data_IF_310917672098
#
_entry.id   IF_310917672098
#
_cell.length_a   1.000
_cell.length_b   1.000
_cell.length_c   1.000
_cell.angle_alpha   90.00
_cell.angle_beta   90.00
_cell.angle_gamma   90.00
#
_symmetry.space_group_name_H-M   'P 1'
#
loop_
_entity.id
_entity.type
_entity.pdbx_description
1 polymer ?
#
# COMPACT_ATOMS: atom_id res chain seq x y z
N UNK A 1 48.41 -9.87 -34.02
CA UNK A 1 48.24 -8.88 -34.92
C UNK A 1 47.31 -7.85 -34.92
N UNK A 2 47.83 -6.95 -34.16
CA UNK A 2 48.47 -4.99 -34.63
C UNK A 2 47.44 -4.72 -34.01
N UNK A 3 48.37 -3.42 -33.09
CA UNK A 3 49.02 -2.55 -33.33
C UNK A 3 48.18 -1.43 -33.96
N UNK A 4 47.87 -0.30 -33.18
CA UNK A 4 48.50 1.17 -33.57
C UNK A 4 47.93 1.84 -32.44
N UNK A 5 48.33 2.79 -31.12
CA UNK A 5 49.27 3.52 -31.34
C UNK A 5 48.48 5.30 -30.82
N UNK A 6 49.47 5.73 -29.70
CA UNK A 6 49.23 6.75 -29.31
C UNK A 6 49.62 8.44 -30.24
N UNK A 7 48.50 9.08 -29.57
CA UNK A 7 49.43 10.61 -30.25
C UNK A 7 48.77 11.19 -29.15
N UNK A 8 50.29 11.69 -28.53
CA UNK A 8 50.40 12.93 -27.99
C UNK A 8 50.84 14.15 -28.22
N UNK A 9 49.97 15.31 -28.67
CA UNK A 9 50.32 16.45 -28.86
C UNK A 9 50.67 17.09 -27.74
N UNK A 10 52.05 17.74 -27.68
CA UNK A 10 52.75 18.76 -26.87
C UNK A 10 52.68 20.06 -27.37
N UNK A 11 52.33 21.46 -27.21
CA UNK A 11 52.69 22.83 -27.90
C UNK A 11 53.21 23.86 -27.03
N UNK A 12 54.12 24.05 -26.79
CA UNK A 12 55.16 24.78 -26.16
C UNK A 12 54.77 26.62 -25.92
N UNK A 13 55.18 26.90 -25.03
CA UNK A 13 54.82 28.24 -24.38
C UNK A 13 55.50 29.41 -25.56
N UNK A 14 54.66 30.37 -25.48
CA UNK A 14 55.69 31.65 -25.77
C UNK A 14 54.88 32.96 -25.12
N UNK A 15 55.13 33.72 -24.37
CA UNK A 15 54.23 34.73 -24.14
C UNK A 15 54.04 36.27 -24.93
N UNK A 16 53.09 36.83 -24.53
CA UNK A 16 52.52 38.22 -25.18
C UNK A 16 52.62 39.10 -23.95
N UNK A 17 52.93 39.99 -23.55
CA UNK A 17 52.62 41.28 -22.93
C UNK A 17 51.97 42.29 -23.74
N UNK A 18 51.03 42.91 -23.36
CA UNK A 18 50.08 43.71 -23.54
C UNK A 18 49.71 44.66 -22.52
N UNK A 19 49.78 45.36 -22.61
CA UNK A 19 49.89 46.91 -21.14
C UNK A 19 48.11 47.33 -21.38
N UNK A 20 48.23 46.73 -20.09
CA UNK A 20 46.37 47.06 -19.42
C UNK A 20 46.66 48.92 -19.21
N UNK A 21 45.82 48.99 -19.67
CA UNK A 21 44.92 50.80 -19.43
C UNK A 21 44.56 50.87 -18.28
N UNK A 22 45.40 51.61 -17.04
CA UNK A 22 45.08 51.41 -15.78
C UNK A 22 43.27 52.35 -15.36
N UNK A 23 43.03 53.10 -16.27
CA UNK A 23 41.87 53.78 -16.54
C UNK A 23 40.27 53.10 -16.49
N UNK A 24 40.31 51.90 -17.27
CA UNK A 24 39.05 51.04 -17.20
C UNK A 24 38.70 50.70 -16.30
N UNK A 25 39.85 50.08 -15.85
CA UNK A 25 39.48 49.31 -14.23
C UNK A 25 39.08 49.71 -13.08
N UNK A 26 39.37 51.42 -13.23
CA UNK A 26 38.15 51.99 -11.69
C UNK A 26 37.10 52.21 -11.91
N UNK A 27 36.25 52.33 -13.39
CA UNK A 27 35.58 52.40 -13.61
C UNK A 27 34.16 50.62 -13.54
N UNK A 28 35.10 49.74 -13.78
CA UNK A 28 34.76 48.26 -13.83
C UNK A 28 34.07 47.90 -12.07
N UNK A 29 35.62 48.76 -11.13
CA UNK A 29 34.92 48.43 -10.17
C UNK A 29 33.97 49.17 -9.09
N UNK A 30 33.84 50.36 -9.74
CA UNK A 30 32.25 51.00 -8.86
C UNK A 30 31.60 50.52 -9.53
N UNK A 31 31.13 49.85 -10.94
CA UNK A 31 29.97 49.24 -11.29
C UNK A 31 29.69 47.96 -10.89
N UNK A 32 30.33 47.11 -10.29
CA UNK A 32 30.21 45.48 -9.27
C UNK A 32 30.06 46.40 -7.92
N UNK A 33 30.25 47.18 -7.77
CA UNK A 33 30.05 47.51 -6.11
C UNK A 33 28.39 48.20 -6.31
N UNK A 34 27.84 48.77 -7.29
CA UNK A 34 26.80 49.57 -7.88
C UNK A 34 25.60 47.96 -7.45
N UNK A 35 26.18 46.99 -8.21
CA UNK A 35 25.27 45.68 -8.46
C UNK A 35 25.29 44.92 -7.09
N UNK A 36 25.97 44.59 -6.08
CA UNK A 36 26.07 44.19 -5.24
C UNK A 36 25.42 44.92 -4.11
N UNK A 37 25.25 45.95 -4.24
CA UNK A 37 24.40 46.48 -3.08
C UNK A 37 23.02 46.69 -3.33
N UNK A 38 22.72 46.15 -4.17
CA UNK A 38 20.91 45.93 -5.36
C UNK A 38 20.49 44.78 -4.97
N UNK A 39 21.71 43.66 -4.87
CA UNK A 39 21.31 42.67 -4.61
C UNK A 39 20.74 42.11 -3.29
N UNK A 40 21.39 42.65 -2.18
CA UNK A 40 20.91 42.60 -0.92
C UNK A 40 20.08 42.79 0.09
N UNK A 41 18.36 43.63 -0.69
CA UNK A 41 18.14 43.67 -0.45
C UNK A 41 16.54 42.75 -0.27
N UNK A 42 16.44 41.88 -0.94
CA UNK A 42 15.76 40.50 -1.05
C UNK A 42 16.07 39.54 -0.36
N UNK A 43 16.68 39.74 0.92
CA UNK A 43 16.41 38.72 1.88
C UNK A 43 15.09 38.72 2.82
N UNK A 44 14.84 37.64 2.25
CA UNK A 44 13.38 37.78 2.86
C UNK A 44 13.27 37.66 4.43
N UNK A 45 12.75 38.56 4.99
CA UNK A 45 12.98 38.91 6.45
C UNK A 45 12.10 36.93 6.72
N UNK A 46 12.58 36.64 7.29
CA UNK A 46 12.22 35.34 8.50
C UNK A 46 12.24 36.29 9.87
N UNK A 47 10.80 36.85 10.25
CA UNK A 47 10.41 37.10 11.33
C UNK A 47 11.16 36.14 12.21
N UNK A 48 12.41 36.36 13.26
CA UNK A 48 13.20 35.56 14.29
C UNK A 48 12.10 35.98 15.50
N UNK A 49 11.08 35.11 15.36
CA UNK A 49 10.58 35.09 16.70
C UNK A 49 11.11 34.70 18.43
N UNK A 50 11.56 35.95 19.02
CA UNK A 50 12.37 35.54 20.19
C UNK A 50 11.27 34.58 20.89
N UNK A 51 12.00 33.31 21.93
CA UNK A 51 11.60 32.60 23.13
C UNK A 51 11.03 33.53 23.92
N UNK A 52 9.79 33.39 24.21
CA UNK A 52 9.52 33.63 25.39
C UNK A 52 8.62 35.13 24.92
N UNK A 53 8.20 35.31 24.27
CA UNK A 53 7.08 36.20 23.40
C UNK A 53 5.89 35.67 23.46
N UNK A 54 4.84 36.34 23.98
CA UNK A 54 3.59 35.74 23.53
C UNK A 54 2.65 35.25 21.86
N UNK A 55 3.38 36.29 21.01
CA UNK A 55 3.51 36.08 19.72
C UNK A 55 4.31 34.57 19.53
N UNK A 56 5.19 34.41 19.84
CA UNK A 56 5.70 33.08 19.93
C UNK A 56 5.12 32.16 20.28
N UNK A 57 4.75 31.83 21.34
CA UNK A 57 3.60 30.77 22.27
C UNK A 57 2.66 30.91 20.95
N UNK A 58 2.25 31.40 20.97
CA UNK A 58 1.11 31.37 20.01
C UNK A 58 1.32 30.64 18.96
N UNK A 59 2.24 31.11 17.82
CA UNK A 59 2.74 30.30 16.79
C UNK A 59 3.16 28.98 17.19
N UNK A 60 4.12 28.58 18.31
CA UNK A 60 4.26 27.15 18.71
C UNK A 60 2.97 26.86 18.96
N UNK A 61 1.61 27.15 19.75
CA UNK A 61 1.03 26.34 19.75
C UNK A 61 -0.07 25.83 18.21
N UNK A 62 0.38 26.89 17.33
CA UNK A 62 -0.42 27.14 15.91
C UNK A 62 0.36 25.76 15.10
N UNK A 63 1.71 25.68 15.24
CA UNK A 63 2.28 24.84 14.68
C UNK A 63 2.23 23.37 15.16
N UNK A 64 2.01 23.59 16.25
CA UNK A 64 1.80 22.00 16.96
C UNK A 64 0.08 21.28 16.44
N UNK A 65 -1.10 22.38 16.40
CA UNK A 65 -2.20 22.14 16.36
C UNK A 65 -2.19 21.53 14.88
N UNK A 66 -1.40 22.26 13.82
CA UNK A 66 -1.17 21.95 12.57
C UNK A 66 -0.49 20.54 12.52
N UNK A 67 0.55 20.05 13.16
CA UNK A 67 1.55 18.91 12.63
C UNK A 67 -0.01 18.01 13.41
N UNK A 68 -0.33 18.12 14.20
CA UNK A 68 -1.16 16.65 14.76
C UNK A 68 -2.64 16.89 13.67
N UNK A 69 -2.90 17.80 13.50
CA UNK A 69 -3.97 17.68 11.77
C UNK A 69 -3.97 17.42 11.03
N UNK A 70 -2.28 17.66 10.35
CA UNK A 70 -1.96 16.67 9.49
C UNK A 70 -1.56 15.46 9.69
N UNK A 71 -0.98 14.98 10.52
CA UNK A 71 -1.08 13.93 11.09
C UNK A 71 -2.03 12.61 10.96
N UNK A 72 -3.23 13.29 11.28
CA UNK A 72 -4.60 13.15 11.70
C UNK A 72 -4.95 12.71 10.02
N UNK A 73 -5.14 14.01 9.30
CA UNK A 73 -5.28 13.63 7.61
C UNK A 73 -4.46 12.62 7.23
N UNK A 74 -3.03 12.60 7.15
CA UNK A 74 -2.47 11.44 7.00
C UNK A 74 -3.03 9.89 7.16
N UNK A 75 -3.05 9.96 8.53
CA UNK A 75 -3.68 8.32 8.27
C UNK A 75 -5.08 8.14 8.14
N UNK A 76 -5.95 9.09 8.64
CA UNK A 76 -7.28 8.63 8.01
C UNK A 76 -7.03 8.39 6.19
N UNK A 77 -6.69 9.25 5.54
CA UNK A 77 -6.33 8.96 3.96
C UNK A 77 -5.45 7.80 3.23
N UNK A 78 -3.93 7.61 4.32
CA UNK A 78 -3.05 6.52 3.92
C UNK A 78 -3.74 5.44 4.47
N UNK A 79 -3.79 5.34 5.88
CA UNK A 79 -3.57 4.17 6.74
C UNK A 79 -4.92 3.32 7.00
N UNK A 80 -6.07 3.74 6.60
CA UNK A 80 -7.50 3.61 6.80
C UNK A 80 -8.30 3.43 6.14
N UNK A 81 -9.25 2.56 5.88
CA UNK A 81 -10.59 2.75 4.95
C UNK A 81 -11.50 2.51 5.42
N UNK A 82 -12.45 3.48 5.11
CA UNK A 82 -14.08 2.75 5.89
C UNK A 82 -15.33 2.14 4.70
N UNK A 83 -15.40 0.73 4.42
CA UNK A 83 -16.28 0.64 3.62
C UNK A 83 -17.52 -0.34 4.26
N UNK A 84 -18.59 -0.12 3.53
CA UNK A 84 -20.34 -1.01 3.85
C UNK A 84 -20.01 -2.36 2.88
N UNK A 85 -19.95 -3.20 4.08
CA UNK A 85 -20.49 -4.84 3.45
C UNK A 85 -21.85 -4.73 2.51
N UNK A 86 -21.70 -5.60 1.68
CA UNK A 86 -22.86 -5.72 0.36
C UNK A 86 -22.77 -7.34 0.36
N UNK A 87 -23.64 -7.30 1.04
CA UNK A 87 -24.23 -8.85 0.35
C UNK A 87 -24.00 -9.83 1.84
N UNK A 88 -24.65 -11.36 2.06
CA UNK A 88 -24.68 -12.14 2.79
C UNK A 88 -23.34 -13.16 2.62
N UNK A 89 -22.12 -13.00 1.91
CA UNK A 89 -21.11 -14.03 1.71
C UNK A 89 -20.55 -13.82 2.60
N UNK A 90 -20.49 -13.21 3.73
CA UNK A 90 -19.73 -13.06 4.79
C UNK A 90 -20.22 -13.48 6.42
N UNK A 91 -21.61 -14.22 6.36
CA UNK A 91 -22.48 -14.42 7.33
C UNK A 91 -21.70 -15.32 7.85
N UNK A 92 -21.63 -16.22 9.05
CA UNK A 92 -22.39 -14.91 10.69
C UNK A 92 -21.44 -14.17 10.69
N UNK A 93 -20.22 -13.85 10.47
CA UNK A 93 -18.97 -12.71 10.82
C UNK A 93 -19.49 -11.14 10.57
N UNK A 94 -19.37 -10.88 9.59
CA UNK A 94 -20.58 -9.64 8.35
C UNK A 94 -21.67 -10.16 8.12
N UNK A 95 -22.63 -9.22 7.97
CA UNK A 95 -23.95 -8.95 7.35
C UNK A 95 -23.81 -7.86 6.53
N UNK A 96 -25.01 -7.65 5.28
CA UNK A 96 -25.10 -6.53 4.69
C UNK A 96 -25.72 -5.42 5.30
N UNK A 97 -25.06 -4.28 5.63
CA UNK A 97 -25.58 -2.80 5.93
C UNK A 97 -24.27 -2.42 6.88
N UNK A 98 -23.41 -3.46 7.30
CA UNK A 98 -22.28 -3.59 8.35
C UNK A 98 -21.37 -2.39 7.85
N UNK A 99 -20.62 -1.93 8.87
CA UNK A 99 -19.55 -0.67 8.40
C UNK A 99 -18.32 -1.21 9.23
N UNK A 100 -17.58 -1.48 8.26
CA UNK A 100 -16.14 -1.63 8.82
C UNK A 100 -15.09 -0.45 8.45
N UNK A 101 -13.89 -0.84 9.40
CA UNK A 101 -12.77 0.23 8.71
C UNK A 101 -11.66 -1.00 8.68
N UNK A 102 -11.01 -0.97 7.70
CA UNK A 102 -9.99 -1.56 7.07
C UNK A 102 -8.63 -0.88 6.95
N UNK A 103 -7.60 -1.23 7.51
CA UNK A 103 -6.27 -1.31 7.59
C UNK A 103 -5.54 -1.40 5.96
N UNK A 104 -4.53 -0.16 5.60
CA UNK A 104 -3.77 -0.58 4.40
C UNK A 104 -2.26 -0.71 4.29
N UNK A 105 -2.13 -0.67 5.50
CA UNK A 105 -0.78 -0.78 6.05
C UNK A 105 -0.19 -2.31 5.13
N UNK A 106 -0.78 -3.57 5.01
CA UNK A 106 -0.48 -4.68 4.78
C UNK A 106 -0.56 -4.37 3.83
N UNK A 107 -1.08 -4.07 3.24
CA UNK A 107 -0.93 -3.45 1.10
C UNK A 107 0.22 -3.48 0.40
N UNK A 108 0.90 -2.43 1.77
CA UNK A 108 1.82 -1.55 1.39
C UNK A 108 3.42 -3.09 1.07
N UNK A 109 3.10 -4.06 2.24
CA UNK A 109 4.13 -4.53 2.42
C UNK A 109 4.20 -6.14 1.78
N UNK A 110 2.52 -6.20 1.16
CA UNK A 110 1.86 -7.76 1.10
C UNK A 110 1.84 -8.66 1.87
N UNK A 111 1.73 -8.40 3.23
CA UNK A 111 2.07 -9.00 4.87
C UNK A 111 0.48 -9.14 5.07
N UNK A 112 -0.38 -10.17 4.78
CA UNK A 112 -1.11 -11.04 5.05
C UNK A 112 -1.31 -12.07 5.98
N UNK A 113 -2.47 -12.51 6.64
CA UNK A 113 -2.27 -13.83 7.05
C UNK A 113 -3.45 -14.64 7.09
N UNK A 114 -3.27 -15.97 7.15
CA UNK A 114 -4.70 -16.84 7.23
C UNK A 114 -5.63 -16.25 8.42
N UNK A 115 -6.85 -16.36 7.95
CA UNK A 115 -7.54 -15.74 8.85
C UNK A 115 -8.32 -14.40 8.70
N UNK A 116 -7.36 -13.22 7.82
CA UNK A 116 -7.90 -11.83 8.10
C UNK A 116 -8.80 -12.18 6.96
N UNK A 117 -9.83 -11.19 7.42
CA UNK A 117 -10.47 -10.45 6.54
C UNK A 117 -10.32 -9.50 5.53
N UNK A 118 -10.47 -9.77 4.09
CA UNK A 118 -9.62 -8.68 3.02
C UNK A 118 -10.80 -7.88 2.00
N UNK A 119 -10.61 -6.91 1.63
CA UNK A 119 -11.44 -6.34 0.82
C UNK A 119 -10.57 -6.54 -0.77
N UNK A 120 -11.24 -7.45 -1.29
CA UNK A 120 -10.43 -7.55 -2.86
C UNK A 120 -11.36 -6.84 -3.81
N UNK A 121 -10.55 -6.56 -4.85
CA UNK A 121 -10.62 -5.92 -6.22
C UNK A 121 -11.41 -7.69 -7.17
N UNK A 122 -12.64 -7.28 -7.63
CA UNK A 122 -12.60 -8.90 -8.28
C UNK A 122 -12.87 -8.11 -9.51
N UNK A 123 -12.80 -6.92 -10.25
CA UNK A 123 -13.45 -6.20 -11.56
C UNK A 123 -11.90 -6.91 -12.41
N UNK A 124 -12.31 -7.36 -13.94
CA UNK A 124 -12.03 -8.03 -14.70
C UNK A 124 -11.47 -9.06 -14.22
N UNK A 125 -11.88 -10.19 -13.31
CA UNK A 125 -11.81 -11.48 -13.32
C UNK A 125 -13.14 -12.48 -13.68
N UNK A 126 -12.56 -13.23 -14.52
CA UNK A 126 -13.50 -14.46 -14.81
C UNK A 126 -14.50 -14.87 -14.10
N UNK A 127 -16.04 -14.74 -14.66
CA UNK A 127 -16.80 -15.04 -13.00
C UNK A 127 -17.47 -13.60 -12.45
N UNK A 128 -16.77 -12.99 -12.30
CA UNK A 128 -17.11 -11.76 -11.71
C UNK A 128 -17.85 -10.60 -12.66
N UNK A 129 -19.24 -10.74 -12.43
CA UNK A 129 -19.51 -9.24 -13.08
C UNK A 129 -20.37 -7.61 -12.49
N UNK A 130 -19.78 -8.28 -10.75
CA UNK A 130 -20.38 -6.86 -9.87
C UNK A 130 -19.55 -5.45 -9.88
N UNK A 131 -19.76 -4.39 -9.34
CA UNK A 131 -19.18 -3.47 -9.34
C UNK A 131 -18.67 -2.67 -8.10
N UNK A 132 -18.68 -3.77 -6.57
CA UNK A 132 -18.45 -3.88 -5.70
C UNK A 132 -17.03 -4.66 -5.44
N UNK A 133 -16.53 -4.10 -4.62
CA UNK A 133 -15.18 -4.79 -3.97
C UNK A 133 -16.07 -5.92 -3.49
N UNK A 134 -15.52 -6.79 -3.43
CA UNK A 134 -15.84 -7.88 -2.39
C UNK A 134 -15.00 -8.31 -0.66
N UNK A 135 -15.63 -9.07 0.01
CA UNK A 135 -15.49 -9.10 1.29
C UNK A 135 -14.92 -10.71 1.41
N UNK A 136 -13.88 -11.33 1.87
CA UNK A 136 -13.65 -12.60 1.88
C UNK A 136 -12.47 -12.62 2.94
N UNK A 137 -12.57 -14.13 3.50
CA UNK A 137 -11.23 -14.45 4.06
C UNK A 137 -10.13 -15.35 3.64
N UNK A 138 -9.15 -14.91 4.04
CA UNK A 138 -7.56 -15.83 3.42
C UNK A 138 -8.00 -16.81 4.11
N UNK A 139 -8.29 -17.96 3.50
CA UNK A 139 -8.14 -19.33 3.50
C UNK A 139 -6.31 -20.15 3.07
N UNK A 140 -5.77 -20.23 1.96
CA UNK A 140 -4.45 -20.09 1.76
C UNK A 140 -3.54 -19.19 1.73
N UNK A 141 -2.49 -19.52 1.53
CA UNK A 141 -1.33 -18.41 1.44
C UNK A 141 0.11 -18.91 0.31
N UNK A 142 0.10 -17.81 -0.33
CA UNK A 142 1.00 -17.87 -1.32
C UNK A 142 2.41 -19.24 -1.27
N UNK A 143 2.25 -19.74 -1.92
CA UNK A 143 2.98 -21.39 -2.05
C UNK A 143 2.32 -22.39 -1.50
N UNK A 144 1.52 -22.07 -1.13
CA UNK A 144 0.35 -23.21 -0.21
C UNK A 144 -0.53 -24.13 -1.24
N UNK A 145 -0.75 -25.22 -1.23
CA UNK A 145 -2.23 -26.26 -1.88
C UNK A 145 -2.75 -25.97 -0.72
N UNK A 146 -4.30 -25.99 -1.35
CA UNK A 146 -5.88 -25.83 -1.17
C UNK A 146 -6.26 -27.09 -1.87
N UNK A 147 -6.98 -28.04 -0.67
CA UNK A 147 -7.57 -28.64 -0.93
C UNK A 147 -9.08 -28.98 -0.43
N UNK A 148 -10.18 -29.03 -0.96
CA UNK A 148 -11.41 -29.19 -0.50
C UNK A 148 -11.96 -30.38 -1.08
N UNK A 149 -12.02 -30.97 0.29
CA UNK A 149 -12.90 -32.60 0.19
C UNK A 149 -14.01 -32.90 1.42
N UNK A 150 -14.75 -33.85 1.24
CA UNK A 150 -15.88 -34.09 2.04
C UNK A 150 -16.37 -32.81 3.01
N UNK A 151 -16.13 -31.72 2.32
CA UNK A 151 -17.00 -31.00 2.68
C UNK A 151 -15.94 -29.96 3.55
N UNK A 152 -14.60 -30.16 3.63
CA UNK A 152 -13.75 -29.20 4.84
C UNK A 152 -12.72 -28.83 3.73
N UNK A 153 -12.15 -27.89 4.09
CA UNK A 153 -10.97 -27.73 3.64
C UNK A 153 -9.88 -27.96 4.41
N UNK A 154 -8.25 -28.26 3.36
CA UNK A 154 -6.92 -28.74 4.18
C UNK A 154 -6.06 -28.08 3.44
N UNK A 155 -5.26 -27.95 3.98
CA UNK A 155 -4.01 -26.63 3.75
C UNK A 155 -2.60 -27.79 3.68
N UNK A 156 -2.02 -27.74 2.70
CA UNK A 156 -0.37 -27.83 2.65
C UNK A 156 0.65 -26.76 2.39
N UNK A 157 1.06 -27.13 3.62
CA UNK A 157 2.30 -25.71 3.13
C UNK A 157 3.09 -25.58 1.62
N UNK A 158 4.00 -24.68 1.99
CA UNK A 158 4.84 -24.95 0.70
C UNK A 158 6.07 -25.84 0.98
N UNK A 159 6.62 -25.88 2.58
CA UNK A 159 7.59 -26.39 3.17
C UNK A 159 7.02 -27.92 3.24
N UNK A 160 6.14 -28.54 3.10
CA UNK A 160 5.20 -29.81 3.73
C UNK A 160 4.46 -30.19 2.71
N UNK A 161 5.00 -31.96 2.58
CA UNK A 161 4.53 -32.94 1.94
C UNK A 161 2.70 -33.10 2.09
N UNK A 162 2.56 -32.95 3.89
CA UNK A 162 1.09 -33.46 4.16
C UNK A 162 0.49 -32.30 4.45
N UNK A 163 -1.04 -32.58 4.21
CA UNK A 163 -2.48 -31.87 4.20
C UNK A 163 -2.34 -31.96 5.65
N UNK A 164 -2.64 -30.58 6.24
CA UNK A 164 -3.47 -30.48 7.48
C UNK A 164 -4.99 -30.10 7.28
N UNK A 165 -6.35 -30.58 8.12
CA UNK A 165 -7.56 -29.90 7.97
C UNK A 165 -7.42 -28.26 9.10
N UNK A 166 -7.98 -27.62 8.18
CA UNK A 166 -8.04 -26.01 8.61
C UNK A 166 -8.99 -25.60 9.43
N UNK A 167 -8.88 -25.38 10.92
CA UNK A 167 -9.46 -25.24 11.83
C UNK A 167 -11.00 -23.96 11.87
N UNK A 168 -11.88 -23.90 11.26
CA UNK A 168 -12.55 -22.82 10.62
C UNK A 168 -13.50 -22.75 11.74
N UNK A 169 -13.49 -22.10 13.21
CA UNK A 169 -14.41 -21.88 14.26
C UNK A 169 -14.92 -20.56 13.60
N UNK A 170 -14.75 -19.58 12.65
CA UNK A 170 -15.75 -18.83 12.55
C UNK A 170 -17.10 -19.16 11.68
N UNK A 171 -17.33 -20.59 11.11
CA UNK A 171 -18.53 -20.52 10.48
C UNK A 171 -19.51 -21.10 11.63
N UNK A 172 -20.19 -21.49 10.86
CA UNK A 172 -21.78 -21.91 11.64
C UNK A 172 -21.47 -23.46 11.69
N UNK A 173 -21.62 -24.30 12.68
CA UNK A 173 -21.66 -26.01 12.89
C UNK A 173 -22.17 -25.69 11.77
N UNK A 174 -21.44 -27.24 11.18
CA UNK A 174 -22.18 -28.40 9.97
C UNK A 174 -22.25 -27.29 8.55
N UNK A 175 -21.42 -26.13 8.72
CA UNK A 175 -21.26 -25.71 7.42
C UNK A 175 -20.07 -26.62 7.00
N UNK A 176 -20.74 -26.75 5.53
CA UNK A 176 -19.63 -27.45 4.32
C UNK A 176 -19.24 -26.78 3.17
N UNK A 177 -17.71 -26.90 2.81
CA UNK A 177 -17.53 -26.43 1.71
C UNK A 177 -17.44 -27.04 0.60
N UNK A 178 -18.21 -26.90 -0.25
CA UNK A 178 -18.02 -27.59 -2.07
C UNK A 178 -17.52 -26.71 -2.51
N UNK A 179 -16.39 -27.48 -3.22
CA UNK A 179 -15.81 -26.91 -4.54
C UNK A 179 -17.26 -26.47 -6.11
N UNK A 180 -17.08 -25.14 -6.29
CA UNK A 180 -17.84 -25.16 -7.40
C UNK A 180 -17.38 -25.63 -8.72
N UNK A 181 -18.13 -25.75 -9.71
CA UNK A 181 -17.31 -26.59 -11.08
C UNK A 181 -16.88 -25.58 -11.87
N UNK A 182 -15.54 -25.55 -11.90
CA UNK A 182 -15.00 -24.58 -13.02
C UNK A 182 -14.07 -25.53 -13.72
N UNK A 183 -13.90 -25.18 -14.67
CA UNK A 183 -13.10 -25.71 -15.99
C UNK A 183 -11.78 -25.85 -15.44
N UNK A 184 -11.35 -24.73 -14.95
CA UNK A 184 -9.52 -24.86 -14.07
C UNK A 184 -8.70 -25.43 -13.28
N UNK A 185 -9.70 -25.95 -12.51
CA UNK A 185 -9.06 -27.53 -11.92
C UNK A 185 -9.17 -28.68 -12.09
N UNK A 186 -7.81 -28.55 -12.14
CA UNK A 186 -7.48 -30.23 -12.11
C UNK A 186 -7.60 -31.04 -10.86
N UNK A 187 -8.78 -31.59 -10.56
CA UNK A 187 -8.92 -32.00 -9.14
C UNK A 187 -9.18 -31.21 -8.32
N UNK A 188 -9.29 -31.55 -7.12
CA UNK A 188 -9.91 -31.09 -5.81
C UNK A 188 -8.91 -30.27 -5.35
N UNK A 189 -7.75 -29.93 -5.64
CA UNK A 189 -6.23 -29.22 -5.11
C UNK A 189 -5.64 -28.45 -6.06
N UNK A 190 -5.90 -26.99 -5.53
CA UNK A 190 -5.11 -25.70 -6.18
C UNK A 190 -4.09 -25.21 -5.33
N UNK A 191 -2.79 -25.88 -6.22
CA UNK A 191 -1.75 -25.13 -6.24
C UNK A 191 -1.68 -23.11 -5.76
N UNK A 192 -0.79 -22.49 -5.33
CA UNK A 192 -1.26 -21.05 -4.92
C UNK A 192 0.27 -20.38 -5.59
N UNK A 193 0.03 -19.86 -6.32
CA UNK A 193 1.90 -18.51 -6.75
C UNK A 193 2.24 -17.90 -5.43
N UNK A 194 3.31 -17.28 -5.70
CA UNK A 194 4.22 -16.69 -4.93
C UNK A 194 3.28 -15.67 -4.05
N UNK A 195 2.46 -15.17 -5.13
CA UNK A 195 1.98 -13.62 -4.99
C UNK A 195 0.11 -13.90 -4.84
N UNK A 196 -0.40 -15.20 -4.75
CA UNK A 196 -1.77 -15.58 -4.64
C UNK A 196 -2.61 -15.96 -3.20
N UNK A 197 -3.35 -15.97 -3.17
CA UNK A 197 -4.23 -15.83 -2.09
C UNK A 197 -5.57 -16.61 -2.01
N UNK A 198 -5.95 -17.46 -1.54
CA UNK A 198 -7.28 -18.48 -1.69
C UNK A 198 -7.85 -17.66 -0.45
N UNK A 199 -9.18 -17.05 -1.11
CA UNK A 199 -9.94 -16.19 -0.39
C UNK A 199 -11.92 -16.44 -0.51
N UNK A 200 -12.39 -17.26 0.78
CA UNK A 200 -13.21 -17.70 0.96
C UNK A 200 -14.20 -16.87 1.58
N UNK A 201 -15.69 -16.79 1.16
CA UNK A 201 -16.83 -16.25 1.63
C UNK A 201 -17.05 -17.40 2.99
N UNK A 202 -17.33 -16.48 4.35
CA UNK A 202 -17.61 -17.57 5.57
C UNK A 202 -18.41 -18.19 5.10
N UNK A 203 -19.60 -17.66 4.39
CA UNK A 203 -21.40 -18.18 3.97
C UNK A 203 -21.04 -18.98 2.89
N UNK A 204 -20.58 -20.17 3.33
CA UNK A 204 -20.19 -20.73 1.76
C UNK A 204 -21.01 -21.70 0.92
N UNK A 205 -22.59 -21.52 1.20
CA UNK A 205 -23.08 -21.64 0.13
C UNK A 205 -23.45 -20.59 -1.17
N UNK A 206 -23.10 -19.59 -0.54
CA UNK A 206 -24.06 -18.51 -1.21
C UNK A 206 -22.70 -17.40 -1.63
N UNK A 207 -21.62 -18.06 -1.48
CA UNK A 207 -20.38 -16.61 -1.57
C UNK A 207 -19.61 -17.05 -3.01
N UNK A 208 -19.90 -15.71 -3.69
CA UNK A 208 -18.84 -16.11 -5.53
C UNK A 208 -17.66 -15.51 -4.40
N UNK A 209 -16.54 -16.57 -4.61
CA UNK A 209 -15.25 -15.93 -3.41
C UNK A 209 -14.51 -17.09 -5.02
N UNK A 210 -12.96 -17.64 -4.08
CA UNK A 210 -11.86 -18.45 -5.14
C UNK A 210 -12.27 -19.56 -6.24
N UNK A 211 -13.22 -20.12 -4.83
CA UNK A 211 -13.95 -21.74 -5.96
C UNK A 211 -14.19 -21.03 -6.78
N UNK A 212 -14.71 -20.12 -7.58
CA UNK A 212 -15.63 -19.93 -8.69
C UNK A 212 -14.47 -18.76 -9.82
N UNK A 213 -13.84 -18.16 -8.63
CA UNK A 213 -13.07 -17.19 -9.07
C UNK A 213 -11.43 -17.21 -9.68
N UNK A 214 -11.23 -17.96 -8.70
CA UNK A 214 -9.76 -18.28 -8.99
C UNK A 214 -8.56 -17.92 -8.01
N UNK A 215 -7.64 -18.16 -7.66
CA UNK A 215 -7.07 -17.38 -6.60
C UNK A 215 -7.03 -15.46 -6.72
N UNK A 216 -6.77 -14.88 -5.56
CA UNK A 216 -6.81 -13.66 -5.71
C UNK A 216 -5.18 -12.77 -5.53
N UNK A 217 -4.35 -12.45 -6.99
CA UNK A 217 -3.10 -11.79 -6.50
C UNK A 217 -3.34 -10.46 -5.00
N UNK A 218 -2.20 -10.61 -4.85
CA UNK A 218 -1.76 -9.83 -3.10
C UNK A 218 -2.02 -7.93 -3.54
N UNK A 219 -2.11 -7.33 -5.13
CA UNK A 219 -2.35 -6.32 -5.61
C UNK A 219 -4.16 -5.91 -5.81
N UNK A 220 -4.65 -7.17 -5.89
CA UNK A 220 -6.11 -7.02 -5.73
C UNK A 220 -6.81 -6.79 -3.96
N UNK A 221 -5.56 -6.74 -3.51
CA UNK A 221 -5.85 -6.71 -1.52
C UNK A 221 -6.09 -5.18 -1.81
N UNK A 222 -7.02 -4.85 -1.56
CA UNK A 222 -7.27 -3.32 -1.05
C UNK A 222 -7.49 -2.82 0.65
N UNK A 223 -7.20 -3.61 0.93
CA UNK A 223 -7.17 -3.55 3.02
C UNK A 223 -7.42 -4.92 3.87
N UNK A 224 -7.23 -4.96 5.04
CA UNK A 224 -7.56 -5.57 5.70
C UNK A 224 -8.54 -5.12 6.83
N UNK A 225 -9.73 -5.86 6.98
CA UNK A 225 -10.66 -5.64 8.06
C UNK A 225 -10.32 -5.27 9.30
N UNK A 226 -10.59 -4.60 9.79
CA UNK A 226 -10.05 -4.67 11.28
C UNK A 226 -10.91 -4.59 12.47
N UNK A 227 -11.88 -3.82 12.27
CA UNK A 227 -12.99 -3.74 13.14
C UNK A 227 -14.49 -3.48 12.37
N UNK A 228 -15.71 -4.25 13.03
CA UNK A 228 -16.82 -3.36 12.42
C UNK A 228 -17.39 -2.19 13.55
N UNK A 229 -17.61 -1.72 13.05
CA UNK A 229 -18.34 -0.07 13.62
C UNK A 229 -19.61 -0.29 13.51
N UNK A 230 -20.32 -0.80 12.86
CA UNK A 230 -22.03 -0.31 12.78
C UNK A 230 -22.16 -1.66 12.75
N UNK A 231 -23.69 -2.13 12.76
CA UNK A 231 -24.49 -1.69 14.08
C UNK A 231 -23.62 -1.86 15.02
N UNK A 232 -23.43 -0.26 16.15
CA UNK A 232 -23.30 -0.65 17.64
C UNK A 232 -23.51 -1.23 18.35
N UNK A 233 -24.41 -1.83 18.31
CA UNK A 233 -24.58 -3.19 19.59
C UNK A 233 -23.59 -4.41 19.11
N UNK A 234 -23.01 -4.30 17.90
CA UNK A 234 -22.55 -5.71 17.17
C UNK A 234 -20.87 -4.94 16.90
N UNK A 235 -20.41 -3.82 17.45
CA UNK A 235 -18.94 -3.64 17.14
C UNK A 235 -18.45 -4.67 18.05
N UNK A 236 -17.33 -4.82 17.07
CA UNK A 236 -16.28 -6.11 17.20
C UNK A 236 -14.81 -6.43 16.08
N UNK A 237 -13.86 -6.28 16.99
CA UNK A 237 -12.81 -6.12 16.19
C UNK A 237 -12.56 -7.82 15.73
N UNK A 238 -12.52 -8.02 14.57
CA UNK A 238 -12.61 -8.63 13.12
C UNK A 238 -11.02 -9.62 13.33
#
# INVERSE_FOLDING_TARGET
MSDNENEIFEVTDAPVEEAVNTDEAVSAEEAVQSDNKASEGKRSRFIKLEKGTTAYEIFDWLRTICIGVLAGIFIVVFLVQRDNVYGDSMKPTLSSGDVIYAQKISTYFNSYKRGDIVILDGHDMEGYNGTEYLVKRIVGLPGETVKIEDGNVYIKPADSSEFYLLQENYLTEGTRTSMMDDARKKGNEIVLGENEYYCLGDNRPVSNDSRNLGPFTADRIKGVAIIRVFPLNEMKVL
#
